data_IF_530757922980
#
_entry.id   IF_530757922980
#
_cell.length_a   1.000
_cell.length_b   1.000
_cell.length_c   1.000
_cell.angle_alpha   90.00
_cell.angle_beta   90.00
_cell.angle_gamma   90.00
#
_symmetry.space_group_name_H-M   'P 1'
#
loop_
_entity.id
_entity.type
_entity.pdbx_description
1 polymer ?
#
# COMPACT_ATOMS: atom_id res chain seq x y z
N UNK A 1 39.88 26.76 14.50
CA UNK A 1 39.61 25.41 14.64
C UNK A 1 38.47 24.78 15.23
N UNK A 2 37.40 24.76 14.93
CA UNK A 2 36.10 24.17 15.01
C UNK A 2 35.56 23.16 14.34
N UNK A 3 35.58 21.98 14.77
CA UNK A 3 35.02 20.41 14.89
C UNK A 3 33.45 20.52 14.79
N UNK A 4 33.16 20.60 13.41
CA UNK A 4 31.57 20.64 13.62
C UNK A 4 31.23 18.96 13.12
N UNK A 5 30.85 18.07 14.42
CA UNK A 5 30.37 16.66 13.99
C UNK A 5 28.82 16.82 13.29
N UNK A 6 28.78 16.50 12.00
CA UNK A 6 27.43 16.33 11.55
C UNK A 6 26.86 15.23 11.91
N UNK A 7 25.88 14.91 12.91
CA UNK A 7 25.49 14.34 12.94
C UNK A 7 23.99 13.92 12.46
N UNK A 8 24.57 13.43 11.24
CA UNK A 8 22.79 12.91 10.67
C UNK A 8 21.54 12.15 11.55
N UNK A 9 20.71 12.41 11.82
CA UNK A 9 19.29 11.78 12.07
C UNK A 9 18.73 11.06 11.32
N UNK A 10 18.39 9.54 11.96
CA UNK A 10 17.73 8.70 10.29
C UNK A 10 16.01 9.50 10.73
N UNK A 11 15.74 9.88 9.79
CA UNK A 11 14.21 9.87 9.75
C UNK A 11 13.56 8.91 9.59
N UNK A 12 12.87 8.07 10.53
CA UNK A 12 12.11 6.76 10.73
C UNK A 12 10.64 7.72 9.72
N UNK A 13 10.55 7.48 8.20
CA UNK A 13 9.04 7.22 8.11
C UNK A 13 8.25 6.49 8.30
N UNK A 14 7.63 6.70 9.39
CA UNK A 14 6.41 6.31 9.89
C UNK A 14 5.25 6.50 9.09
N UNK A 15 5.18 5.51 7.98
CA UNK A 15 4.04 5.12 6.88
C UNK A 15 3.24 4.41 7.57
N UNK A 16 2.32 5.01 8.82
CA UNK A 16 0.40 4.76 9.11
C UNK A 16 -0.13 4.67 7.93
N UNK A 17 0.07 3.81 6.87
CA UNK A 17 -0.88 3.27 6.09
C UNK A 17 -2.22 2.82 7.03
N UNK A 18 -3.10 3.64 7.01
CA UNK A 18 -4.59 3.32 7.88
C UNK A 18 -4.95 2.54 6.40
N UNK A 19 -5.13 1.11 6.59
CA UNK A 19 -5.48 0.58 5.74
C UNK A 19 -7.09 0.17 6.29
N UNK A 20 -7.74 0.89 6.04
CA UNK A 20 -9.03 0.37 6.61
C UNK A 20 -9.91 -0.27 5.48
N UNK A 21 -9.28 -1.81 5.34
CA UNK A 21 -10.39 -2.60 5.08
C UNK A 21 -11.35 -3.22 6.03
N UNK A 22 -12.12 -2.25 6.71
CA UNK A 22 -13.43 -2.74 7.52
C UNK A 22 -14.68 -2.62 6.71
N UNK A 23 -14.88 -3.46 6.04
CA UNK A 23 -16.62 -4.30 6.61
C UNK A 23 -17.53 -3.78 5.79
N UNK A 24 -17.38 -3.98 4.24
CA UNK A 24 -18.48 -3.98 3.44
C UNK A 24 -19.64 -5.22 3.78
N UNK A 25 -19.99 -5.02 5.24
CA UNK A 25 -21.12 -6.12 5.43
C UNK A 25 -22.58 -4.94 5.54
N UNK A 26 -23.50 -5.44 4.89
CA UNK A 26 -24.73 -4.62 4.62
C UNK A 26 -25.48 -4.79 6.03
N UNK A 27 -25.74 -3.03 6.27
CA UNK A 27 -26.70 -3.10 7.04
C UNK A 27 -28.49 -2.78 6.19
N UNK A 28 -28.25 -4.09 5.76
CA UNK A 28 -30.00 -3.93 4.98
C UNK A 28 -31.31 -3.98 6.65
N UNK A 29 -31.54 -2.56 6.27
CA UNK A 29 -32.65 -2.49 7.42
C UNK A 29 -33.13 -1.24 6.55
N UNK A 30 -34.39 -1.24 5.37
CA UNK A 30 -34.81 -0.33 4.59
C UNK A 30 -35.50 0.69 5.65
N UNK A 31 -35.30 1.86 5.58
CA UNK A 31 -35.45 3.29 6.04
C UNK A 31 -35.38 4.31 5.29
N UNK A 32 -36.75 4.60 4.60
CA UNK A 32 -37.00 5.10 3.28
C UNK A 32 -36.26 6.34 3.54
N UNK A 33 -34.87 6.64 2.22
CA UNK A 33 -34.36 7.75 2.32
C UNK A 33 -35.23 8.94 1.19
N UNK A 34 -35.79 9.75 1.38
CA UNK A 34 -35.94 10.76 0.07
C UNK A 34 -35.35 10.58 -0.89
N UNK A 35 -35.93 10.70 -2.35
CA UNK A 35 -35.54 11.21 -3.58
C UNK A 35 -34.95 12.11 -3.76
N UNK A 36 -33.53 12.27 -4.02
CA UNK A 36 -32.39 12.94 -4.57
C UNK A 36 -32.74 13.58 -5.61
N UNK A 37 -32.95 14.88 -5.97
CA UNK A 37 -32.99 15.38 -7.38
C UNK A 37 -31.78 15.59 -7.65
N UNK A 38 -31.93 15.18 -9.51
CA UNK A 38 -30.54 15.07 -10.03
C UNK A 38 -30.14 16.01 -11.11
N UNK A 39 -29.40 17.26 -10.35
CA UNK A 39 -29.17 18.69 -10.56
C UNK A 39 -28.39 18.55 -10.18
N UNK A 40 -26.90 18.69 -10.74
CA UNK A 40 -25.72 19.37 -10.97
C UNK A 40 -24.46 19.01 -9.41
N UNK A 41 -23.47 19.01 -9.53
CA UNK A 41 -22.31 18.88 -8.85
C UNK A 41 -21.92 20.32 -8.06
N UNK A 42 -22.06 20.70 -6.79
CA UNK A 42 -22.13 21.63 -5.97
C UNK A 42 -20.87 21.50 -5.10
N UNK A 43 -19.62 21.26 -6.26
CA UNK A 43 -18.06 21.57 -5.04
C UNK A 43 -18.06 22.52 -4.75
N UNK A 44 -18.21 23.21 -3.56
CA UNK A 44 -17.63 24.23 -2.80
C UNK A 44 -16.09 24.28 -3.54
N UNK A 45 -15.84 25.98 -4.28
CA UNK A 45 -14.36 26.02 -4.24
C UNK A 45 -13.99 26.80 -3.04
N UNK A 46 -13.00 26.16 -2.30
CA UNK A 46 -12.10 26.22 -1.35
C UNK A 46 -11.20 27.69 -2.07
N UNK A 47 -11.85 28.56 -1.14
CA UNK A 47 -10.37 29.67 -1.55
C UNK A 47 -8.93 29.34 -0.38
N UNK A 48 -8.03 29.14 -1.80
CA UNK A 48 -6.58 29.16 -0.91
C UNK A 48 -6.53 30.42 0.19
N UNK A 49 -6.75 30.09 1.00
CA UNK A 49 -5.93 30.75 2.63
C UNK A 49 -5.04 31.35 2.05
N UNK A 50 -4.30 33.15 1.91
CA UNK A 50 -2.94 33.23 2.34
C UNK A 50 -2.33 33.23 3.56
N UNK A 51 -2.29 32.19 3.96
CA UNK A 51 -1.38 32.40 4.92
C UNK A 51 -0.31 33.18 5.07
N UNK A 52 -0.15 34.15 5.64
CA UNK A 52 1.22 35.16 5.45
C UNK A 52 2.49 34.62 5.40
N UNK A 53 3.47 34.34 4.21
CA UNK A 53 4.74 33.93 3.66
C UNK A 53 5.07 35.16 4.18
N UNK A 54 5.85 34.65 5.78
CA UNK A 54 7.37 34.48 6.21
C UNK A 54 8.57 34.47 5.28
N UNK A 55 9.51 35.63 4.65
CA UNK A 55 10.32 35.41 3.84
C UNK A 55 11.03 34.09 3.95
N UNK A 56 10.70 33.05 2.97
CA UNK A 56 11.34 31.65 3.27
C UNK A 56 11.89 31.85 1.55
N UNK A 57 13.17 31.90 1.49
CA UNK A 57 13.96 31.79 0.25
C UNK A 57 13.65 31.09 -0.76
N UNK A 58 13.86 30.86 -1.95
CA UNK A 58 13.30 30.14 -2.95
C UNK A 58 14.44 28.52 -1.93
N UNK A 59 13.53 27.58 -2.45
CA UNK A 59 13.99 25.95 -1.86
C UNK A 59 15.36 25.96 -2.81
N UNK A 60 16.49 25.49 -1.85
CA UNK A 60 17.97 25.77 -2.24
C UNK A 60 18.22 24.11 -3.60
N UNK A 61 16.97 23.67 -3.72
CA UNK A 61 16.97 22.20 -4.38
C UNK A 61 16.01 21.40 -4.90
N UNK A 62 16.34 20.38 -5.98
CA UNK A 62 14.79 19.64 -6.40
C UNK A 62 14.57 18.80 -5.30
N UNK A 63 15.32 18.20 -4.62
CA UNK A 63 15.38 17.62 -3.12
C UNK A 63 14.66 18.61 -2.20
N UNK A 64 15.24 19.54 -2.62
CA UNK A 64 14.25 20.54 -1.07
C UNK A 64 12.45 20.54 -1.50
N UNK A 65 12.69 21.38 -2.99
CA UNK A 65 11.34 21.29 -3.36
C UNK A 65 10.32 19.78 -3.00
N UNK A 66 10.73 19.19 -3.47
CA UNK A 66 10.16 17.70 -3.09
C UNK A 66 9.90 17.52 -1.48
N UNK A 67 10.90 17.70 -0.63
CA UNK A 67 10.25 17.27 0.32
C UNK A 67 9.60 18.76 1.33
N UNK A 68 9.42 20.19 0.81
CA UNK A 68 8.36 20.98 0.90
C UNK A 68 7.28 20.52 0.84
N UNK A 69 6.57 20.19 -0.46
CA UNK A 69 5.35 19.49 -0.75
C UNK A 69 4.94 18.16 -0.15
N UNK A 70 5.77 17.61 0.18
CA UNK A 70 5.50 16.57 1.42
C UNK A 70 5.02 16.48 2.85
N UNK A 71 5.96 17.48 3.41
CA UNK A 71 5.87 18.35 4.85
C UNK A 71 4.91 19.19 4.88
N UNK A 72 4.20 19.74 3.77
CA UNK A 72 3.08 20.84 3.80
C UNK A 72 1.83 19.81 3.68
N UNK A 73 1.87 18.69 3.12
CA UNK A 73 0.60 17.24 3.13
C UNK A 73 0.83 16.89 4.35
N UNK A 74 1.99 16.29 5.38
CA UNK A 74 2.12 15.82 6.54
C UNK A 74 1.62 16.57 7.27
N UNK A 75 1.48 17.93 7.24
CA UNK A 75 0.72 19.03 8.10
C UNK A 75 -0.57 18.65 8.10
N UNK A 76 -1.00 19.10 7.17
CA UNK A 76 -2.65 18.53 6.66
C UNK A 76 -2.79 17.76 7.17
N UNK A 77 -2.20 16.49 6.92
CA UNK A 77 -2.72 15.01 7.05
C UNK A 77 -2.96 15.35 8.29
N UNK A 78 -1.77 15.19 9.41
CA UNK A 78 -2.00 15.30 10.74
C UNK A 78 -3.30 16.46 11.67
N UNK A 79 -3.53 17.65 11.34
CA UNK A 79 -4.47 18.29 11.09
C UNK A 79 -5.34 18.10 11.04
N UNK A 80 -5.98 17.09 9.99
CA UNK A 80 -6.98 16.28 9.53
C UNK A 80 -7.05 14.94 10.51
N UNK A 81 -5.83 14.22 11.08
CA UNK A 81 -6.29 13.32 11.78
C UNK A 81 -6.14 13.39 12.99
N UNK A 82 -6.12 14.64 13.32
CA UNK A 82 -5.87 14.85 14.78
C UNK A 82 -8.07 14.90 15.30
N UNK A 83 -7.93 16.39 14.30
CA UNK A 83 -9.61 16.43 13.91
C UNK A 83 -10.65 15.29 14.21
N UNK A 84 -10.42 14.05 13.48
CA UNK A 84 -10.65 13.26 12.92
C UNK A 84 -10.68 12.08 14.26
N UNK A 85 -9.84 12.01 14.63
CA UNK A 85 -9.76 11.25 16.23
C UNK A 85 -10.63 12.08 17.24
N UNK A 86 -11.08 13.00 17.61
CA UNK A 86 -11.27 13.72 18.02
C UNK A 86 -12.69 14.40 18.14
N UNK A 87 -13.17 13.94 17.06
CA UNK A 87 -14.68 14.26 16.82
C UNK A 87 -15.34 12.93 17.05
N UNK A 88 -16.57 12.78 17.16
CA UNK A 88 -17.87 12.43 17.57
C UNK A 88 -18.10 11.62 15.91
N UNK A 89 -18.87 9.73 16.23
CA UNK A 89 -19.33 9.46 15.10
C UNK A 89 -19.89 10.10 14.78
N UNK A 90 -20.58 10.71 14.26
CA UNK A 90 -22.02 11.37 13.60
C UNK A 90 -21.09 12.60 12.76
N UNK A 91 -20.01 13.24 13.69
CA UNK A 91 -19.30 14.37 12.81
C UNK A 91 -17.97 13.88 11.57
N UNK A 92 -17.80 12.81 11.87
CA UNK A 92 -16.70 11.86 11.23
C UNK A 92 -16.47 12.04 9.93
N UNK A 93 -18.00 12.04 9.38
CA UNK A 93 -17.79 12.10 7.83
C UNK A 93 -18.14 13.54 7.54
N UNK A 94 -18.38 14.56 8.11
CA UNK A 94 -18.38 15.68 7.66
C UNK A 94 -16.89 16.15 7.58
N UNK A 95 -16.11 16.39 8.98
CA UNK A 95 -14.71 16.09 8.94
C UNK A 95 -14.05 15.50 8.14
N UNK A 96 -14.21 14.35 7.15
CA UNK A 96 -13.48 14.00 6.37
C UNK A 96 -13.88 14.81 4.93
N UNK A 97 -14.86 15.08 4.50
CA UNK A 97 -15.11 15.95 3.55
C UNK A 97 -14.74 17.50 3.70
N UNK A 98 -14.71 17.76 4.84
CA UNK A 98 -13.87 18.97 4.47
C UNK A 98 -13.07 18.78 4.71
N UNK A 99 -12.24 18.54 5.40
CA UNK A 99 -10.68 18.51 6.00
C UNK A 99 -9.53 17.55 5.34
N UNK A 100 -9.78 16.03 4.52
CA UNK A 100 -9.10 15.52 4.00
C UNK A 100 -8.22 16.11 3.10
N UNK A 101 -7.12 15.45 3.22
CA UNK A 101 -6.10 16.51 2.49
C UNK A 101 -6.47 16.21 0.93
N UNK A 102 -6.12 17.37 -0.11
CA UNK A 102 -6.84 17.21 -1.55
C UNK A 102 -5.06 16.28 -2.02
N UNK A 103 -5.60 15.10 -1.82
CA UNK A 103 -4.32 14.52 -2.13
C UNK A 103 -3.25 14.10 -3.84
N UNK A 104 -4.69 13.89 -4.68
CA UNK A 104 -4.20 14.61 -5.97
C UNK A 104 -3.34 15.89 -6.63
N UNK A 105 -3.99 16.85 -5.55
CA UNK A 105 -3.38 18.27 -6.20
C UNK A 105 -1.75 17.97 -5.70
N UNK A 106 -1.36 17.78 -4.45
CA UNK A 106 -0.20 17.50 -3.75
C UNK A 106 1.04 16.34 -5.09
N UNK A 107 0.03 15.35 -4.91
CA UNK A 107 0.40 14.75 -6.63
C UNK A 107 0.83 15.00 -7.57
N UNK A 108 -0.03 16.12 -8.62
CA UNK A 108 0.15 17.07 -9.19
C UNK A 108 1.25 17.66 -9.11
N UNK A 109 1.64 18.53 -8.33
CA UNK A 109 2.64 19.08 -7.76
C UNK A 109 4.13 18.77 -8.07
N UNK A 110 3.87 17.65 -7.72
CA UNK A 110 4.92 16.33 -7.16
C UNK A 110 5.50 15.72 -8.67
N UNK A 111 4.31 15.71 -9.69
CA UNK A 111 4.90 15.29 -10.78
C UNK A 111 5.46 16.37 -11.96
N UNK A 112 5.09 17.97 -11.59
CA UNK A 112 5.80 18.96 -12.50
C UNK A 112 7.26 18.90 -11.87
N UNK A 113 7.18 18.79 -11.19
CA UNK A 113 8.86 19.07 -10.10
C UNK A 113 9.48 17.83 -10.85
N UNK A 114 9.06 16.76 -10.84
CA UNK A 114 9.47 15.66 -11.39
C UNK A 114 9.95 15.54 -12.95
N UNK A 115 8.79 15.77 -13.76
CA UNK A 115 8.90 16.29 -15.05
C UNK A 115 9.99 17.19 -15.77
N UNK A 116 10.44 18.52 -14.38
CA UNK A 116 11.18 19.34 -15.17
C UNK A 116 12.74 18.57 -14.60
N UNK A 117 12.84 17.77 -13.87
CA UNK A 117 14.13 17.34 -13.23
C UNK A 117 14.28 15.84 -13.39
N UNK A 118 13.68 15.30 -14.02
CA UNK A 118 13.62 13.49 -14.13
C UNK A 118 14.59 12.78 -13.19
N UNK A 119 15.86 13.63 -13.62
CA UNK A 119 17.71 12.54 -13.31
C UNK A 119 17.76 12.75 -11.94
N UNK A 120 17.32 13.80 -11.18
CA UNK A 120 17.72 14.59 -9.59
C UNK A 120 17.46 13.18 -9.02
N UNK A 121 18.31 13.00 -7.72
CA UNK A 121 18.45 11.81 -7.02
C UNK A 121 16.98 11.85 -5.49
N UNK A 122 16.44 13.59 -5.71
CA UNK A 122 15.35 13.55 -5.06
C UNK A 122 13.83 13.17 -5.71
N UNK A 123 14.15 12.45 -6.80
CA UNK A 123 12.86 12.31 -7.90
C UNK A 123 12.39 10.63 -7.35
N UNK A 124 13.08 10.18 -6.37
CA UNK A 124 12.55 8.69 -5.86
C UNK A 124 12.23 9.05 -4.41
N UNK A 125 12.02 10.16 -3.96
CA UNK A 125 11.44 10.24 -2.90
C UNK A 125 9.89 10.44 -3.65
N UNK A 126 9.88 11.56 -4.39
CA UNK A 126 8.57 11.78 -4.62
C UNK A 126 7.75 10.84 -5.79
N UNK A 127 8.29 9.69 -6.30
CA UNK A 127 8.07 8.40 -6.71
C UNK A 127 7.39 7.68 -5.92
N UNK A 128 8.20 7.50 -5.00
CA UNK A 128 7.65 6.42 -3.43
C UNK A 128 6.33 7.41 -3.15
N UNK A 129 6.25 8.24 -2.64
CA UNK A 129 5.16 9.49 -1.89
C UNK A 129 3.76 8.99 -3.09
N UNK A 130 4.33 9.47 -4.29
CA UNK A 130 2.82 8.78 -5.47
C UNK A 130 2.23 7.47 -5.36
N UNK A 131 3.47 6.51 -5.05
CA UNK A 131 2.58 4.99 -5.48
C UNK A 131 2.17 4.64 -4.06
N UNK A 132 2.54 5.29 -3.02
CA UNK A 132 1.86 4.99 -1.56
C UNK A 132 0.67 6.18 -1.29
N UNK A 133 0.19 7.19 -1.95
CA UNK A 133 -0.52 8.13 -1.46
C UNK A 133 -2.34 7.93 -1.95
N UNK A 134 -1.90 6.36 -2.86
CA UNK A 134 -2.90 6.35 -3.75
C UNK A 134 -3.41 7.44 -4.83
N UNK A 135 -2.77 7.42 -5.43
CA UNK A 135 -2.69 8.59 -6.67
C UNK A 135 -2.94 7.93 -7.97
N UNK A 136 -3.49 8.55 -8.96
CA UNK A 136 -3.92 7.58 -9.68
C UNK A 136 -3.89 9.06 -11.11
N UNK A 137 -4.20 8.56 -12.36
CA UNK A 137 -3.90 9.47 -13.90
C UNK A 137 -2.57 9.19 -13.91
N UNK A 138 -2.03 10.79 -14.26
CA UNK A 138 -0.60 11.38 -14.91
C UNK A 138 0.22 11.29 -13.95
N UNK A 139 0.23 11.45 -12.46
CA UNK A 139 1.11 11.68 -11.74
C UNK A 139 2.01 10.01 -11.34
N UNK A 140 0.78 8.88 -11.46
CA UNK A 140 1.04 7.55 -11.04
C UNK A 140 1.67 7.37 -12.46
N UNK A 141 1.14 7.28 -13.79
CA UNK A 141 1.66 6.85 -15.21
C UNK A 141 3.38 7.13 -15.23
N UNK A 142 3.48 8.89 -14.92
CA UNK A 142 5.27 9.20 -14.63
C UNK A 142 5.74 8.71 -14.18
N UNK A 143 5.59 8.40 -12.79
CA UNK A 143 6.13 7.69 -11.56
C UNK A 143 6.59 6.30 -12.30
N UNK A 144 5.36 5.66 -12.83
CA UNK A 144 5.69 4.01 -13.58
C UNK A 144 6.51 4.11 -14.71
N UNK A 145 6.35 5.21 -15.21
CA UNK A 145 7.51 5.40 -16.25
C UNK A 145 8.73 5.71 -16.23
N UNK A 146 8.83 6.02 -15.40
CA UNK A 146 10.21 6.49 -14.85
C UNK A 146 11.27 4.81 -14.04
N UNK A 147 10.30 4.44 -13.48
CA UNK A 147 10.58 3.05 -12.67
C UNK A 147 11.05 2.13 -13.85
N UNK A 148 10.44 2.42 -14.94
CA UNK A 148 10.45 1.24 -16.13
C UNK A 148 11.51 1.76 -16.94
N UNK A 149 11.83 3.20 -17.10
CA UNK A 149 12.91 3.59 -17.84
C UNK A 149 14.23 4.10 -17.02
N UNK A 150 14.45 4.95 -16.31
CA UNK A 150 15.51 5.48 -15.92
C UNK A 150 16.22 4.66 -14.63
N UNK A 151 15.35 4.37 -14.14
CA UNK A 151 15.48 3.67 -12.84
C UNK A 151 16.01 2.33 -12.85
N UNK A 152 15.17 1.69 -14.09
CA UNK A 152 15.57 -0.11 -13.71
C UNK A 152 16.92 -0.67 -13.17
N UNK A 153 17.83 0.45 -13.81
CA UNK A 153 19.35 -0.31 -13.60
C UNK A 153 19.92 0.02 -12.11
N UNK A 154 19.03 0.86 -11.68
CA UNK A 154 19.38 1.24 -10.02
C UNK A 154 19.01 0.34 -9.02
N UNK A 155 19.97 0.18 -8.30
CA UNK A 155 19.83 -0.89 -7.28
C UNK A 155 18.53 0.26 -5.89
N UNK A 156 18.50 1.57 -6.14
CA UNK A 156 17.75 1.90 -5.38
C UNK A 156 16.47 1.96 -5.54
N UNK A 157 15.64 1.49 -6.97
CA UNK A 157 14.48 0.98 -6.79
C UNK A 157 13.86 -0.11 -6.06
N UNK A 158 14.86 -0.92 -5.86
CA UNK A 158 14.44 -1.72 -3.93
C UNK A 158 13.36 -1.25 -3.42
N UNK A 159 13.65 0.03 -3.36
CA UNK A 159 12.72 0.95 -2.20
C UNK A 159 11.67 1.24 -2.76
N UNK A 160 10.76 1.11 -3.66
CA UNK A 160 9.98 1.26 -4.70
C UNK A 160 8.78 -0.21 -4.52
N UNK A 161 9.58 -1.17 -4.55
CA UNK A 161 9.08 -2.72 -4.96
C UNK A 161 7.83 -2.70 -4.13
N UNK A 162 7.67 -1.90 -2.45
CA UNK A 162 6.57 -2.55 -2.04
C UNK A 162 5.61 -1.62 -2.17
N UNK A 163 5.89 -0.34 -2.14
CA UNK A 163 4.49 0.97 -2.71
C UNK A 163 4.08 0.44 -4.18
N UNK A 164 4.95 -0.38 -5.04
CA UNK A 164 4.38 -1.21 -6.42
C UNK A 164 2.97 -2.08 -5.69
N UNK A 165 3.26 -3.15 -4.64
CA UNK A 165 2.25 -3.70 -4.42
C UNK A 165 1.28 -3.39 -3.12
N UNK A 166 1.18 -2.38 -3.22
CA UNK A 166 0.21 -1.46 -1.94
C UNK A 166 -0.78 -1.38 -2.90
N UNK A 167 -2.19 -1.47 -2.11
CA UNK A 167 -3.33 -0.37 -2.85
C UNK A 167 -4.20 -1.43 -3.83
N UNK A 168 -5.29 -1.43 -4.32
CA UNK A 168 -6.35 -2.45 -5.11
C UNK A 168 -5.27 -2.32 -6.81
N UNK A 169 -4.99 -3.58 -6.93
CA UNK A 169 -4.77 -4.05 -8.29
C UNK A 169 -4.87 -3.21 -9.07
N UNK A 170 -3.69 -3.29 -9.65
CA UNK A 170 -3.35 -2.05 -10.79
C UNK A 170 -2.76 -2.64 -11.91
N UNK A 171 -3.25 -2.51 -13.36
CA UNK A 171 -2.11 -3.22 -14.39
C UNK A 171 -1.32 -2.37 -14.88
N UNK A 172 -1.17 -1.26 -14.52
CA UNK A 172 0.16 -0.40 -15.11
C UNK A 172 1.51 -1.00 -13.86
N UNK A 173 1.06 -0.40 -12.78
CA UNK A 173 2.12 -1.49 -11.54
C UNK A 173 2.48 -3.15 -11.67
N UNK A 174 1.27 -3.32 -12.06
CA UNK A 174 1.99 -5.41 -12.75
C UNK A 174 2.64 -5.58 -13.55
N UNK A 175 2.65 -4.55 -14.56
CA UNK A 175 3.70 -4.44 -15.74
C UNK A 175 5.00 -3.67 -15.34
N UNK A 176 4.53 -3.08 -14.34
CA UNK A 176 6.17 -2.70 -14.12
C UNK A 176 6.92 -3.07 -13.05
N UNK A 177 6.12 -4.13 -12.31
CA UNK A 177 6.84 -5.25 -11.84
C UNK A 177 7.22 -6.14 -12.62
N UNK A 178 6.35 -6.50 -13.37
CA UNK A 178 7.09 -7.73 -14.66
C UNK A 178 8.25 -6.80 -15.22
N UNK A 179 8.76 -5.83 -15.74
CA UNK A 179 9.41 -5.55 -16.16
C UNK A 179 10.81 -4.97 -15.28
N UNK A 180 10.74 -5.10 -13.86
CA UNK A 180 11.39 -4.94 -12.96
C UNK A 180 11.88 -6.21 -12.85
N UNK A 181 11.56 -7.61 -13.26
CA UNK A 181 11.86 -9.16 -13.00
C UNK A 181 12.43 -9.28 -13.72
N UNK A 182 12.28 -8.97 -15.37
CA UNK A 182 13.25 -9.25 -16.21
C UNK A 182 13.93 -8.34 -16.68
N UNK A 183 14.43 -7.28 -16.38
CA UNK A 183 15.13 -6.13 -17.07
C UNK A 183 16.35 -5.82 -16.13
N UNK A 184 15.67 -5.59 -14.69
CA UNK A 184 17.05 -5.28 -13.71
C UNK A 184 18.07 -6.19 -13.28
N UNK A 185 18.89 -5.45 -13.15
CA UNK A 185 20.49 -5.91 -13.40
C UNK A 185 20.61 -6.48 -11.75
N UNK A 186 19.94 -6.57 -10.53
CA UNK A 186 19.57 -6.52 -9.30
C UNK A 186 19.29 -7.40 -8.71
N UNK A 187 19.95 -8.74 -8.56
CA UNK A 187 18.86 -10.07 -8.06
C UNK A 187 17.68 -9.25 -6.47
N UNK A 188 18.66 -8.72 -6.10
CA UNK A 188 17.71 -8.36 -4.67
C UNK A 188 16.28 -7.23 -5.30
N UNK A 189 16.65 -6.85 -6.26
CA UNK A 189 15.56 -6.11 -6.88
C UNK A 189 14.45 -7.18 -7.94
N UNK A 190 14.80 -8.19 -8.80
CA UNK A 190 14.04 -8.89 -9.23
C UNK A 190 13.62 -10.05 -8.20
N UNK A 191 14.33 -10.46 -6.85
CA UNK A 191 13.75 -11.21 -6.58
C UNK A 191 12.07 -10.33 -5.68
N UNK A 192 12.40 -9.13 -4.71
CA UNK A 192 11.47 -8.13 -3.96
C UNK A 192 10.44 -8.42 -5.41
N UNK A 193 10.69 -8.04 -6.61
CA UNK A 193 9.51 -7.68 -7.26
C UNK A 193 8.91 -8.98 -8.07
N UNK A 194 9.54 -10.28 -7.99
CA UNK A 194 8.36 -11.59 -8.00
C UNK A 194 7.88 -11.39 -6.65
N UNK A 195 8.09 -11.55 -5.34
CA UNK A 195 7.55 -11.48 -4.08
C UNK A 195 6.17 -10.12 -4.31
N UNK A 196 6.60 -9.13 -4.92
CA UNK A 196 5.75 -8.15 -5.50
C UNK A 196 4.35 -8.09 -5.98
N UNK A 197 5.04 -9.36 -7.20
CA UNK A 197 3.93 -9.54 -8.21
C UNK A 197 2.69 -10.75 -7.27
N UNK A 198 3.57 -11.88 -6.40
CA UNK A 198 2.21 -12.68 -5.55
C UNK A 198 2.12 -12.27 -5.18
N UNK A 199 1.87 -10.96 -4.38
CA UNK A 199 1.35 -10.08 -3.43
C UNK A 199 -0.32 -9.89 -3.98
N UNK A 200 0.39 -9.10 -5.30
CA UNK A 200 -0.70 -8.62 -5.78
C UNK A 200 -1.66 -10.14 -6.54
N UNK A 201 -0.79 -10.93 -7.14
CA UNK A 201 -1.64 -11.37 -7.53
C UNK A 201 -2.51 -12.51 -6.32
N UNK A 202 -2.33 -12.19 -5.34
CA UNK A 202 -3.52 -12.71 -4.11
C UNK A 202 -4.16 -11.66 -3.75
N UNK A 203 -3.96 -10.62 -3.84
CA UNK A 203 -4.95 -9.49 -3.67
C UNK A 203 -5.78 -9.51 -4.95
N UNK A 204 -5.53 -9.61 -5.97
CA UNK A 204 -6.50 -9.89 -6.93
C UNK A 204 -7.27 -11.25 -6.79
N UNK A 205 -6.98 -12.39 -6.13
CA UNK A 205 -7.94 -13.09 -5.91
C UNK A 205 -8.86 -12.96 -5.19
N UNK A 206 -8.40 -12.35 -3.94
CA UNK A 206 -9.72 -12.02 -2.51
C UNK A 206 -10.24 -10.84 -3.89
N UNK A 207 -9.77 -10.22 -4.30
CA UNK A 207 -10.91 -9.41 -4.99
C UNK A 207 -12.06 -9.61 -6.17
N UNK A 208 -11.52 -10.92 -6.63
CA UNK A 208 -11.97 -11.93 -7.84
C UNK A 208 -13.39 -11.97 -6.86
N UNK A 209 -12.97 -12.72 -5.92
CA UNK A 209 -13.97 -13.03 -5.05
C UNK A 209 -14.89 -12.38 -4.23
N UNK A 210 -14.46 -11.48 -4.19
CA UNK A 210 -15.62 -10.17 -3.75
C UNK A 210 -16.09 -9.49 -4.79
N UNK A 211 -15.79 -9.43 -6.01
CA UNK A 211 -16.68 -8.89 -7.55
C UNK A 211 -17.86 -10.22 -7.55
N UNK A 212 -17.55 -11.46 -7.70
CA UNK A 212 -17.83 -12.61 -8.05
C UNK A 212 -19.63 -12.41 -6.92
N UNK A 213 -19.24 -11.73 -5.42
CA UNK A 213 -20.32 -11.93 -4.24
C UNK A 213 -21.12 -10.86 -4.65
N UNK A 214 -21.06 -9.64 -5.53
CA UNK A 214 -21.50 -8.26 -4.98
C UNK A 214 -22.63 -8.53 -6.31
N UNK A 215 -23.63 -7.96 -5.68
CA UNK A 215 -24.96 -8.14 -6.75
C UNK A 215 -24.88 -7.33 -7.98
N UNK A 216 -24.42 -5.93 -7.95
CA UNK A 216 -24.42 -5.00 -8.56
C UNK A 216 -22.99 -5.28 -9.00
N UNK A 217 -22.50 -4.80 -10.43
CA UNK A 217 -21.35 -4.64 -10.87
C UNK A 217 -20.60 -3.62 -10.23
N UNK A 218 -19.52 -3.52 -9.64
CA UNK A 218 -18.49 -2.69 -9.37
C UNK A 218 -17.94 -1.51 -10.39
N UNK A 219 -18.28 -0.23 -10.40
CA UNK A 219 -17.56 0.63 -11.29
C UNK A 219 -15.83 0.52 -10.93
N UNK A 220 -15.08 -0.52 -11.76
CA UNK A 220 -13.68 -0.61 -11.46
C UNK A 220 -12.81 -0.08 -13.01
N UNK A 221 -11.84 0.22 -12.98
CA UNK A 221 -11.20 0.65 -13.90
C UNK A 221 -10.71 -0.90 -14.91
N UNK A 222 -11.21 -0.72 -16.08
CA UNK A 222 -11.33 -1.71 -17.15
C UNK A 222 -9.62 -2.47 -17.10
N UNK A 223 -8.26 -1.15 -16.82
CA UNK A 223 -7.43 -2.40 -16.73
C UNK A 223 -7.29 -3.32 -15.53
N UNK A 224 -7.76 -2.87 -14.08
CA UNK A 224 -7.78 -3.63 -12.81
C UNK A 224 -8.52 -4.59 -12.79
N UNK A 225 -9.73 -4.44 -13.61
CA UNK A 225 -10.99 -5.27 -14.20
C UNK A 225 -10.17 -6.87 -14.82
N UNK A 226 -9.18 -6.35 -15.82
CA UNK A 226 -8.44 -7.32 -16.76
C UNK A 226 -8.00 -8.19 -16.18
N UNK A 227 -6.92 -7.46 -15.31
CA UNK A 227 -5.75 -8.34 -14.24
C UNK A 227 -6.76 -8.74 -13.20
N UNK A 228 -7.33 -8.49 -12.46
CA UNK A 228 -8.33 -9.24 -11.68
C UNK A 228 -8.83 -10.20 -11.98
N UNK A 229 -9.55 -10.25 -13.00
CA UNK A 229 -10.50 -11.42 -13.65
C UNK A 229 -9.56 -12.19 -14.48
N UNK A 230 -7.76 -12.30 -14.53
CA UNK A 230 -7.46 -12.76 -15.80
C UNK A 230 -6.08 -12.95 -14.67
N UNK A 231 -4.80 -12.36 -15.37
CA UNK A 231 -3.61 -12.92 -15.75
C UNK A 231 -2.62 -13.01 -14.15
N UNK A 232 -3.72 -11.89 -12.75
CA UNK A 232 -3.08 -12.12 -11.48
C UNK A 232 -3.94 -13.18 -10.68
N UNK A 233 -5.47 -13.01 -11.09
CA UNK A 233 -5.89 -14.24 -9.94
C UNK A 233 -5.26 -15.18 -10.66
N UNK A 234 -4.95 -16.06 -11.79
CA UNK A 234 -4.82 -17.06 -12.37
C UNK A 234 -3.43 -17.37 -12.06
N UNK A 235 -2.24 -17.14 -12.07
CA UNK A 235 -0.90 -16.87 -11.48
C UNK A 235 -0.68 -18.37 -10.95
N UNK A 236 -0.12 -18.89 -11.14
CA UNK A 236 0.50 -20.09 -10.12
C UNK A 236 1.38 -19.75 -9.41
N UNK A 237 1.33 -19.74 -7.87
CA UNK A 237 1.76 -19.30 -6.83
C UNK A 237 3.69 -19.97 -6.32
N UNK A 238 2.89 -21.06 -6.68
CA UNK A 238 4.08 -22.39 -5.73
C UNK A 238 4.70 -22.63 -7.00
N UNK A 239 4.99 -22.62 -8.02
CA UNK A 239 6.29 -22.46 -8.89
C UNK A 239 7.29 -20.68 -8.28
N UNK A 240 6.69 -20.12 -8.52
CA UNK A 240 7.57 -18.97 -8.05
C UNK A 240 7.49 -18.57 -7.07
N UNK A 241 7.45 -19.00 -5.56
CA UNK A 241 7.67 -19.20 -4.51
C UNK A 241 8.60 -20.10 -3.94
N UNK A 242 8.53 -21.45 -4.85
CA UNK A 242 10.04 -22.24 -4.86
C UNK A 242 11.37 -21.77 -5.45
N UNK A 243 10.77 -20.70 -6.37
CA UNK A 243 12.01 -20.03 -7.30
C UNK A 243 12.67 -18.83 -6.52
N UNK A 244 11.84 -18.66 -5.73
CA UNK A 244 12.25 -17.41 -4.89
C UNK A 244 13.00 -17.98 -3.64
N UNK A 245 12.47 -19.10 -2.96
CA UNK A 245 13.41 -19.47 -1.84
C UNK A 245 15.08 -20.08 -2.47
N UNK A 246 14.65 -20.61 -3.48
CA UNK A 246 16.00 -21.00 -4.46
C UNK A 246 16.94 -20.07 -5.21
N UNK A 247 16.32 -19.33 -5.95
CA UNK A 247 17.19 -17.98 -6.51
C UNK A 247 17.73 -16.61 -5.71
N UNK A 248 16.29 -16.27 -4.74
CA UNK A 248 16.52 -14.92 -4.15
C UNK A 248 15.98 -14.90 -2.47
N UNK A 249 16.90 -16.19 -1.79
CA UNK A 249 16.07 -16.68 -0.29
C UNK A 249 17.05 -15.75 0.64
N UNK A 250 17.91 -15.17 0.25
CA UNK A 250 19.06 -14.47 1.64
C UNK A 250 18.71 -12.84 0.96
N UNK A 251 17.87 -12.18 -0.10
CA UNK A 251 17.82 -11.22 -0.08
C UNK A 251 16.56 -11.14 0.74
N UNK A 252 16.45 -9.29 1.01
CA UNK A 252 15.65 -8.93 2.02
C UNK A 252 14.24 -8.41 0.97
N UNK A 253 12.83 -8.64 0.85
CA UNK A 253 12.30 -7.92 0.99
C UNK A 253 12.07 -6.26 1.02
N UNK A 254 12.21 -5.35 0.02
CA UNK A 254 12.60 -3.56 0.29
C UNK A 254 13.83 -3.53 0.67
N UNK A 255 13.57 -2.35 1.77
CA UNK A 255 14.90 -1.81 2.03
C UNK A 255 14.99 -2.57 3.91
N UNK A 256 14.02 -2.41 4.32
CA UNK A 256 13.95 -2.72 5.92
C UNK A 256 14.97 -3.69 6.15
N UNK A 257 15.27 -3.72 7.21
CA UNK A 257 16.34 -4.54 8.17
C UNK A 257 15.75 -5.85 8.91
N UNK A 258 16.07 -6.61 8.79
CA UNK A 258 15.39 -7.41 10.26
C UNK A 258 15.36 -6.86 11.27
N UNK A 259 16.39 -5.95 11.72
CA UNK A 259 16.34 -5.36 13.19
C UNK A 259 15.27 -4.17 13.24
N UNK A 260 14.66 -3.70 11.93
CA UNK A 260 13.68 -3.17 11.73
C UNK A 260 12.09 -3.75 11.35
N UNK A 261 12.31 -5.02 11.86
CA UNK A 261 11.17 -5.87 11.55
C UNK A 261 11.24 -6.50 10.01
N UNK A 262 11.80 -6.46 9.24
CA UNK A 262 12.00 -6.81 7.77
C UNK A 262 12.01 -8.15 7.75
N UNK A 263 11.71 -8.87 6.87
CA UNK A 263 11.79 -10.22 6.62
C UNK A 263 12.69 -10.54 5.65
N UNK A 264 13.40 -11.91 5.19
CA UNK A 264 14.23 -12.18 3.90
C UNK A 264 12.87 -12.32 3.18
N UNK A 265 13.34 -12.97 1.93
CA UNK A 265 12.71 -13.32 0.58
C UNK A 265 11.79 -14.87 1.14
N UNK A 266 13.30 -15.30 1.26
CA UNK A 266 13.20 -16.91 1.72
C UNK A 266 12.03 -17.39 2.97
N UNK A 267 12.28 -16.44 4.23
CA UNK A 267 11.21 -16.82 5.17
C UNK A 267 9.52 -16.32 4.75
N UNK A 268 9.35 -15.29 3.31
CA UNK A 268 7.90 -15.22 3.30
C UNK A 268 7.62 -16.21 2.34
N UNK A 269 8.43 -15.84 1.22
CA UNK A 269 8.11 -17.30 0.40
C UNK A 269 8.29 -18.80 1.26
N UNK A 270 8.31 -19.20 2.34
CA UNK A 270 8.78 -20.17 3.26
C UNK A 270 7.16 -20.22 3.75
N UNK A 271 6.72 -19.14 4.50
CA UNK A 271 5.64 -18.75 5.24
C UNK A 271 4.33 -18.96 3.74
N UNK A 272 4.53 -18.44 2.69
CA UNK A 272 3.78 -18.69 1.45
C UNK A 272 3.09 -20.27 1.01
N UNK A 273 4.50 -20.79 0.57
CA UNK A 273 4.46 -21.80 0.36
C UNK A 273 3.57 -22.77 1.82
N UNK A 274 3.54 -22.53 2.88
CA UNK A 274 3.25 -23.56 3.82
C UNK A 274 1.51 -23.14 3.89
N UNK A 275 1.18 -22.07 3.83
CA UNK A 275 -0.08 -21.92 3.87
C UNK A 275 -0.99 -22.23 2.57
N UNK A 276 -0.01 -22.41 1.24
CA UNK A 276 -0.84 -23.00 0.20
C UNK A 276 -0.76 -24.72 0.14
N UNK A 277 -0.03 -24.98 0.96
CA UNK A 277 0.37 -26.84 1.15
C UNK A 277 -0.37 -26.93 1.99
N UNK A 278 -0.63 -26.20 3.37
CA UNK A 278 -1.60 -26.92 4.54
C UNK A 278 -2.33 -25.88 5.64
N UNK A 279 -2.67 -24.83 4.54
CA UNK A 279 -3.79 -24.02 5.45
C UNK A 279 -5.06 -23.62 4.28
N UNK A 280 -5.08 -24.51 3.68
CA UNK A 280 -6.84 -24.36 2.30
C UNK A 280 -7.35 -24.88 3.08
N UNK A 281 -8.89 -24.68 2.11
CA UNK A 281 -9.98 -25.22 2.56
C UNK A 281 -10.06 -26.73 2.25
N UNK A 282 -10.26 -27.10 3.05
CA UNK A 282 -11.05 -29.11 2.80
C UNK A 282 -9.26 -29.68 3.35
N UNK A 283 -8.30 -28.69 4.17
CA UNK A 283 -6.76 -29.48 5.02
C UNK A 283 -7.24 -30.00 6.27
N UNK A 284 -6.80 -30.67 6.84
CA UNK A 284 -6.48 -30.73 8.03
C UNK A 284 -6.04 -29.16 8.82
N UNK A 285 -6.51 -28.64 10.02
CA UNK A 285 -6.42 -27.70 10.16
C UNK A 285 -5.21 -28.50 11.48
N UNK A 286 -4.12 -27.52 11.69
CA UNK A 286 -2.81 -27.75 12.32
C UNK A 286 -3.30 -27.75 13.73
N UNK A 287 -2.80 -28.45 14.76
CA UNK A 287 -2.92 -28.96 15.82
C UNK A 287 -2.51 -27.55 16.45
N UNK A 288 -3.43 -26.97 17.22
CA UNK A 288 -3.10 -25.56 18.02
C UNK A 288 -2.99 -25.81 19.44
N UNK A 289 -1.77 -26.15 20.29
CA UNK A 289 -1.81 -26.59 21.66
C UNK A 289 -1.86 -24.93 22.60
N UNK A 290 -2.15 -24.49 23.61
CA UNK A 290 -2.43 -23.54 24.15
C UNK A 290 -3.04 -24.07 25.99
N UNK A 291 -2.99 -22.75 26.67
CA UNK A 291 -3.27 -22.23 27.89
C UNK A 291 -4.99 -21.32 27.40
N UNK A 292 -5.33 -21.97 28.33
CA UNK A 292 -6.68 -21.13 28.50
C UNK A 292 -6.56 -19.34 29.42
N UNK A 293 -7.50 -18.51 29.80
CA UNK A 293 -7.29 -17.59 30.54
C UNK A 293 -7.51 -18.30 32.02
N UNK A 294 -7.44 -19.31 32.39
CA UNK A 294 -7.16 -19.97 33.52
C UNK A 294 -6.55 -20.98 33.63
N UNK A 295 -5.64 -20.99 32.85
CA UNK A 295 -4.23 -21.76 32.92
C UNK A 295 -4.79 -23.19 32.04
N UNK A 296 -5.90 -23.83 32.02
CA UNK A 296 -6.39 -25.00 31.54
C UNK A 296 -5.50 -25.06 30.02
N UNK A 297 -4.88 -26.31 29.98
CA UNK A 297 -4.15 -26.88 28.83
C UNK A 297 -5.45 -27.06 27.79
N UNK A 298 -5.45 -26.49 26.41
CA UNK A 298 -6.62 -27.27 25.13
C UNK A 298 -5.64 -27.50 24.00
N UNK A 299 -6.32 -28.21 23.15
CA UNK A 299 -5.79 -28.84 22.17
C UNK A 299 -6.86 -28.75 21.22
N UNK A 300 -6.77 -27.80 20.32
CA UNK A 300 -7.57 -27.83 18.48
C UNK A 300 -8.16 -29.38 18.47
N UNK A 301 -7.28 -30.50 18.15
CA UNK A 301 -7.72 -31.57 18.34
C UNK A 301 -9.09 -32.02 19.57
N UNK A 302 -8.71 -31.32 20.80
CA UNK A 302 -9.90 -31.91 21.34
C UNK A 302 -11.62 -31.93 20.90
N UNK A 303 -11.35 -30.71 19.70
CA UNK A 303 -12.95 -30.26 19.79
C UNK A 303 -13.20 -31.13 18.46
N UNK A 304 -12.64 -32.22 18.08
CA UNK A 304 -13.14 -33.09 17.00
C UNK A 304 -14.53 -33.67 16.86
N UNK A 305 -15.28 -33.51 16.23
CA UNK A 305 -16.48 -34.05 15.80
C UNK A 305 -17.12 -32.95 16.26
N UNK A 306 -16.87 -31.53 16.76
CA UNK A 306 -17.85 -30.23 16.52
C UNK A 306 -17.34 -29.62 15.39
N UNK A 307 -18.06 -28.48 15.52
CA UNK A 307 -18.02 -27.02 14.53
C UNK A 307 -17.36 -26.60 15.62
N UNK A 308 -16.42 -25.92 14.83
CA UNK A 308 -15.70 -24.79 15.75
C UNK A 308 -15.10 -23.41 14.73
N UNK A 309 -15.64 -22.53 15.50
CA UNK A 309 -14.82 -21.09 15.06
C UNK A 309 -14.01 -20.83 15.61
N UNK A 310 -12.93 -20.53 15.45
CA UNK A 310 -11.55 -19.87 15.59
C UNK A 310 -11.64 -18.70 15.11
N UNK A 311 -10.90 -17.53 15.95
CA UNK A 311 -11.54 -16.12 16.21
C UNK A 311 -9.68 -15.93 16.61
N UNK A 312 -8.99 -15.06 16.02
CA UNK A 312 -7.41 -14.27 16.27
C UNK A 312 -7.39 -13.05 16.44
N UNK A 313 -7.54 -12.55 17.96
CA UNK A 313 -7.94 -11.34 18.35
C UNK A 313 -6.42 -10.96 19.06
N UNK A 314 -5.93 -9.35 19.49
CA UNK A 314 -4.93 -8.92 20.18
C UNK A 314 -6.00 -7.48 20.32
N UNK A 315 -5.41 -6.88 21.92
CA UNK A 315 -5.79 -6.07 22.34
C UNK A 315 -4.43 -4.89 22.08
N UNK A 316 -4.53 -3.62 21.73
CA UNK A 316 -3.48 -2.61 21.65
C UNK A 316 -3.67 -1.67 22.60
#
# INVERSE_FOLDING_TARGET
>A
MSNRVTSRRPIVLAAIVCVSMFGLTACNRSADLPEADPREPILPKVEAQDAAVEDASEPDSVGDQIVEIIEEYETVMDDFQAAYRDAADEDRGQIYRDKYPATDEYAERLRRVVEQHPADPGVVQAVTWILNSGSSGEPLALSLQLVRGQMTDSADVLELIPALAIGMPNKSKWQTIDHLIDHSPHAAVRGSALMAKIRMAQQAREYADYLGQMSQPASIDPGTESLVLGEASTLELEPLLEQIERDYGDFMYGTQTVEEGGRTLGEMASAELFDLRHLQVGKEAPDIVGEDLEGVEFKLSDYRGKVVMLDFWGDW
#
